data_IF_516507149811
#
_entry.id   IF_516507149811
#
_cell.length_a   1.000
_cell.length_b   1.000
_cell.length_c   1.000
_cell.angle_alpha   90.00
_cell.angle_beta   90.00
_cell.angle_gamma   90.00
#
_symmetry.space_group_name_H-M   'P 1'
#
loop_
_entity.id
_entity.type
_entity.pdbx_description
1 polymer ?
#
# COMPACT_ATOMS: atom_id res chain seq x y z
N UNK A 1 15.64 56.77 -31.02
CA UNK A 1 15.86 55.56 -30.97
C UNK A 1 15.57 54.62 -29.54
N UNK A 2 15.76 55.52 -28.27
CA UNK A 2 15.33 54.34 -27.03
C UNK A 2 13.96 54.26 -27.26
N UNK A 3 12.82 54.52 -27.70
CA UNK A 3 11.60 54.20 -27.26
C UNK A 3 11.18 53.11 -28.18
N UNK A 4 11.90 52.75 -29.09
CA UNK A 4 11.29 51.39 -29.95
C UNK A 4 12.62 49.98 -29.22
N UNK A 5 13.16 50.23 -28.62
CA UNK A 5 14.29 49.17 -28.05
C UNK A 5 13.53 48.77 -26.84
N UNK A 6 12.73 49.85 -25.94
CA UNK A 6 11.72 49.37 -24.83
C UNK A 6 10.59 48.11 -25.66
N UNK A 7 9.96 48.78 -26.44
CA UNK A 7 8.70 48.00 -27.03
C UNK A 7 9.41 46.74 -27.68
N UNK A 8 10.49 46.19 -28.44
CA UNK A 8 10.97 44.90 -28.55
C UNK A 8 11.23 44.29 -27.54
N UNK A 9 11.79 44.34 -26.32
CA UNK A 9 12.04 43.81 -24.87
C UNK A 9 10.83 43.53 -24.36
N UNK A 10 9.89 44.37 -24.36
CA UNK A 10 8.43 44.03 -24.10
C UNK A 10 7.90 42.89 -24.72
N UNK A 11 7.81 42.97 -26.14
CA UNK A 11 7.57 41.86 -26.71
C UNK A 11 8.25 40.21 -26.83
N UNK A 12 9.23 40.41 -26.72
CA UNK A 12 10.23 39.36 -26.28
C UNK A 12 9.90 38.56 -25.14
N UNK A 13 9.71 39.49 -23.64
CA UNK A 13 9.13 39.35 -22.50
C UNK A 13 7.79 38.55 -22.79
N UNK A 14 7.04 38.80 -23.27
CA UNK A 14 5.69 38.25 -23.48
C UNK A 14 5.86 37.07 -24.07
N UNK A 15 6.43 37.00 -25.35
CA UNK A 15 6.55 35.61 -25.90
C UNK A 15 7.21 34.78 -25.05
N UNK A 16 8.26 34.91 -24.40
CA UNK A 16 8.93 34.00 -23.24
C UNK A 16 8.04 33.55 -22.19
N UNK A 17 7.37 34.01 -22.32
CA UNK A 17 6.48 33.43 -20.99
C UNK A 17 4.99 33.27 -21.12
N UNK A 18 4.39 33.25 -23.01
CA UNK A 18 3.29 32.49 -23.16
C UNK A 18 4.31 30.88 -23.65
N UNK A 19 5.71 30.76 -24.01
CA UNK A 19 6.26 29.76 -24.24
C UNK A 19 6.66 29.57 -23.23
N UNK A 20 6.57 29.84 -21.93
CA UNK A 20 6.61 29.05 -20.96
C UNK A 20 5.20 27.85 -20.02
N UNK A 21 4.04 29.45 -20.72
CA UNK A 21 2.74 29.26 -19.93
C UNK A 21 2.24 27.41 -21.31
N UNK A 22 2.63 27.22 -22.07
CA UNK A 22 2.75 25.98 -23.34
C UNK A 22 2.99 24.67 -22.96
N UNK A 23 4.40 24.67 -22.45
CA UNK A 23 4.72 23.97 -21.87
C UNK A 23 4.47 23.15 -20.73
N UNK A 24 2.99 22.68 -20.61
CA UNK A 24 2.84 21.25 -19.87
C UNK A 24 3.29 20.23 -20.27
N UNK A 25 4.24 20.12 -19.94
CA UNK A 25 5.20 18.69 -19.47
C UNK A 25 4.05 17.99 -18.50
N UNK A 26 3.51 17.05 -19.05
CA UNK A 26 2.42 15.84 -18.41
C UNK A 26 3.49 14.92 -17.90
N UNK A 27 3.80 15.12 -16.63
CA UNK A 27 4.34 13.81 -16.20
C UNK A 27 3.70 12.81 -15.39
N UNK A 28 3.65 12.18 -16.93
CA UNK A 28 2.85 10.69 -16.78
C UNK A 28 3.23 10.17 -15.75
N UNK A 29 2.62 9.77 -14.46
CA UNK A 29 3.04 8.92 -13.69
C UNK A 29 2.46 7.70 -13.91
N UNK A 30 3.24 6.29 -14.75
CA UNK A 30 2.49 5.21 -15.22
C UNK A 30 2.85 4.46 -13.86
N UNK A 31 1.51 4.31 -14.01
CA UNK A 31 1.15 2.77 -12.58
C UNK A 31 0.81 1.86 -13.71
N UNK A 32 2.20 0.67 -13.23
CA UNK A 32 1.91 -0.15 -14.10
C UNK A 32 1.08 -0.78 -14.10
N UNK A 33 0.59 -1.46 -12.94
CA UNK A 33 -0.30 -2.44 -12.57
C UNK A 33 -1.55 -2.14 -11.64
N UNK A 34 -2.95 -2.38 -11.87
CA UNK A 34 -3.58 -2.08 -10.85
C UNK A 34 -4.30 -3.45 -9.93
N UNK A 35 -4.42 -3.77 -8.78
CA UNK A 35 -4.60 -4.77 -8.00
C UNK A 35 -5.78 -3.98 -7.20
N UNK A 36 -7.09 -4.80 -7.25
CA UNK A 36 -7.55 -4.81 -6.06
C UNK A 36 -8.69 -6.49 -5.98
N UNK A 37 -9.35 -6.49 -5.03
CA UNK A 37 -9.34 -5.72 -3.02
C UNK A 37 -7.82 -5.63 -2.77
N UNK A 38 -7.69 -4.46 -1.60
CA UNK A 38 -6.08 -4.30 -1.24
C UNK A 38 -5.79 -5.53 -0.11
N UNK A 39 -6.89 -6.11 0.23
CA UNK A 39 -6.94 -7.44 1.08
C UNK A 39 -8.25 -8.37 1.15
N UNK A 40 -7.64 -9.76 0.72
CA UNK A 40 -9.21 -10.43 0.82
C UNK A 40 -9.27 -11.41 2.14
N UNK A 41 -10.64 -11.26 2.57
CA UNK A 41 -10.88 -12.17 3.89
C UNK A 41 -12.18 -12.82 3.34
N UNK A 42 -11.60 -14.02 3.60
CA UNK A 42 -12.81 -15.39 3.73
C UNK A 42 -13.61 -15.47 5.39
N UNK A 43 -14.61 -14.93 5.14
CA UNK A 43 -15.43 -14.57 6.29
C UNK A 43 -17.18 -14.87 5.42
N UNK A 44 -17.80 -15.33 6.68
CA UNK A 44 -19.45 -15.82 6.53
C UNK A 44 -19.86 -16.79 5.31
N UNK A 45 -18.77 -17.86 5.61
CA UNK A 45 -19.04 -19.00 5.25
C UNK A 45 -18.55 -18.88 3.67
N UNK A 46 -17.80 -17.85 3.02
CA UNK A 46 -17.19 -17.14 1.61
C UNK A 46 -16.18 -18.77 1.27
N UNK A 47 -16.17 -19.29 0.27
CA UNK A 47 -15.30 -20.01 0.14
C UNK A 47 -14.56 -19.62 -1.30
N UNK A 48 -14.80 -18.35 -1.68
CA UNK A 48 -13.62 -18.06 -2.92
C UNK A 48 -14.18 -16.98 -3.26
N UNK A 49 -12.89 -16.16 -3.13
CA UNK A 49 -12.56 -14.95 -3.59
C UNK A 49 -11.73 -14.50 -4.28
N UNK A 50 -11.74 -13.08 -5.25
CA UNK A 50 -11.26 -13.19 -6.58
C UNK A 50 -10.25 -11.71 -6.49
N UNK A 51 -9.18 -11.61 -6.84
CA UNK A 51 -8.79 -10.48 -7.05
C UNK A 51 -8.45 -10.23 -8.72
N UNK A 52 -8.72 -9.45 -8.65
CA UNK A 52 -8.17 -8.70 -10.13
C UNK A 52 -7.22 -7.64 -10.39
N UNK A 53 -6.22 -8.40 -11.50
CA UNK A 53 -4.73 -7.53 -11.42
C UNK A 53 -4.91 -7.00 -13.36
N UNK A 54 -4.95 -5.63 -13.05
CA UNK A 54 -4.80 -5.05 -14.49
C UNK A 54 -3.98 -4.15 -14.75
N UNK A 55 -3.58 -4.69 -16.24
CA UNK A 55 -1.96 -3.64 -16.41
C UNK A 55 -2.23 -2.28 -17.31
N UNK A 56 -2.29 -1.24 -16.33
CA UNK A 56 -2.82 -0.13 -16.85
C UNK A 56 -1.25 1.05 -17.77
N UNK A 57 -0.36 -0.26 -17.60
CA UNK A 57 0.79 0.47 -18.60
C UNK A 57 0.68 0.04 -20.11
N UNK A 58 1.86 0.28 -20.88
CA UNK A 58 1.67 0.32 -21.97
C UNK A 58 2.64 -0.60 -22.78
N UNK A 59 3.43 -1.50 -21.96
CA UNK A 59 3.77 -2.75 -22.02
C UNK A 59 3.38 -4.13 -21.93
N UNK A 60 3.41 -5.34 -22.61
CA UNK A 60 2.88 -6.65 -21.89
C UNK A 60 3.74 -6.86 -20.70
N UNK A 61 2.66 -7.15 -19.63
CA UNK A 61 3.98 -7.29 -18.35
C UNK A 61 3.56 -9.05 -17.98
N UNK A 62 4.24 -9.89 -17.25
CA UNK A 62 4.37 -11.19 -16.88
C UNK A 62 4.44 -11.50 -15.39
N UNK A 63 3.73 -12.15 -14.72
CA UNK A 63 3.81 -12.37 -13.46
C UNK A 63 3.19 -13.53 -13.52
N UNK A 64 4.44 -14.23 -11.48
CA UNK A 64 4.34 -15.32 -11.66
C UNK A 64 3.58 -14.93 -9.68
N UNK A 65 2.22 -15.76 -9.55
CA UNK A 65 1.55 -15.51 -8.48
C UNK A 65 2.20 -16.71 -7.85
N UNK A 66 2.23 -16.19 -5.94
CA UNK A 66 2.16 -17.02 -5.18
C UNK A 66 1.37 -16.65 -3.90
N UNK A 67 1.73 -17.83 -3.20
CA UNK A 67 1.19 -17.65 -1.49
C UNK A 67 2.16 -17.95 -0.66
N UNK A 68 2.42 -16.85 0.07
CA UNK A 68 3.34 -17.24 1.28
C UNK A 68 3.01 -16.59 2.46
N UNK A 69 3.44 -17.70 3.72
CA UNK A 69 3.26 -17.54 4.85
C UNK A 69 4.35 -15.78 5.66
N UNK A 70 3.77 -15.18 6.17
CA UNK A 70 4.83 -13.26 6.35
C UNK A 70 3.94 -12.97 7.60
N UNK A 71 4.96 -13.13 8.58
CA UNK A 71 4.87 -12.35 10.30
C UNK A 71 5.42 -10.77 9.99
N UNK A 72 4.20 -10.24 10.11
CA UNK A 72 3.86 -8.46 10.63
C UNK A 72 4.89 -8.43 12.07
N UNK A 73 6.09 -7.38 11.52
CA UNK A 73 6.70 -7.01 12.73
C UNK A 73 6.24 -5.68 13.66
N UNK A 74 5.99 -5.18 14.65
CA UNK A 74 5.41 -4.30 15.40
C UNK A 74 5.74 -2.95 14.84
N UNK A 75 7.03 -2.79 13.96
CA UNK A 75 6.70 -1.43 12.99
C UNK A 75 6.03 -1.43 11.47
N UNK A 76 5.62 -2.88 11.64
CA UNK A 76 4.41 -2.52 10.37
C UNK A 76 5.11 -3.43 9.29
N UNK A 77 6.44 -3.91 9.19
CA UNK A 77 7.12 -4.58 8.16
C UNK A 77 6.90 -6.21 8.43
N UNK A 78 6.61 -6.95 6.98
CA UNK A 78 6.55 -8.30 7.04
C UNK A 78 8.44 -8.90 7.22
N UNK A 79 8.29 -9.64 7.24
CA UNK A 79 9.22 -11.11 7.31
C UNK A 79 8.76 -12.32 7.14
N UNK A 80 9.09 -12.91 5.85
CA UNK A 80 8.63 -14.63 5.63
C UNK A 80 9.21 -15.41 7.00
N UNK A 81 8.24 -16.07 7.12
CA UNK A 81 8.13 -17.40 7.42
C UNK A 81 8.47 -18.51 7.08
N UNK A 82 9.94 -19.13 7.11
CA UNK A 82 10.18 -20.33 6.74
C UNK A 82 8.79 -21.47 6.76
N UNK A 83 8.89 -21.96 5.55
CA UNK A 83 7.58 -23.23 5.13
C UNK A 83 7.76 -23.79 7.01
N UNK A 84 9.23 -24.81 7.09
CA UNK A 84 8.81 -25.65 8.54
C UNK A 84 8.99 -24.86 9.53
N UNK A 85 8.77 -23.69 9.58
CA UNK A 85 9.05 -22.74 11.09
C UNK A 85 7.62 -22.42 10.98
N UNK A 86 6.52 -22.36 10.74
CA UNK A 86 5.33 -22.27 11.15
C UNK A 86 4.09 -23.14 11.06
N UNK A 87 3.84 -23.08 12.96
CA UNK A 87 3.29 -24.00 13.55
C UNK A 87 1.82 -24.50 12.93
N UNK A 88 1.32 -23.53 11.98
CA UNK A 88 0.25 -23.15 11.13
C UNK A 88 0.64 -22.65 9.65
N UNK A 89 0.85 -23.51 8.23
CA UNK A 89 1.14 -23.22 7.15
C UNK A 89 -0.84 -22.75 6.34
N UNK A 90 -0.87 -21.24 6.61
CA UNK A 90 -1.85 -20.78 6.25
C UNK A 90 -1.94 -20.94 4.76
N UNK A 91 -0.94 -20.93 4.42
CA UNK A 91 -0.63 -21.41 2.62
C UNK A 91 -1.40 -22.76 2.20
N UNK A 92 -1.65 -23.49 3.25
CA UNK A 92 -1.93 -25.00 3.00
C UNK A 92 -3.73 -25.09 2.62
N UNK A 93 -4.25 -23.87 3.67
CA UNK A 93 -5.71 -23.91 3.34
C UNK A 93 -5.83 -23.37 2.33
N UNK A 94 -5.29 -22.53 1.14
CA UNK A 94 -6.09 -21.82 -0.08
C UNK A 94 -5.81 -22.29 -1.33
N UNK A 95 -6.52 -22.29 -1.92
CA UNK A 95 -5.99 -22.77 -3.56
C UNK A 95 -6.00 -21.59 -4.23
N UNK A 96 -5.39 -21.40 -5.31
CA UNK A 96 -5.07 -20.26 -6.13
C UNK A 96 -5.49 -20.71 -7.80
N UNK A 97 -5.80 -20.10 -8.47
CA UNK A 97 -5.08 -19.50 -9.97
C UNK A 97 -5.58 -18.55 -10.62
N UNK A 98 -4.62 -18.36 -11.83
CA UNK A 98 -3.56 -18.83 -12.37
C UNK A 98 -2.20 -18.85 -11.63
N UNK A 99 -1.25 -19.45 -12.02
CA UNK A 99 0.08 -19.27 -11.25
C UNK A 99 0.66 -18.20 -12.24
N UNK A 100 0.94 -18.19 -13.22
CA UNK A 100 1.05 -17.17 -14.28
C UNK A 100 0.08 -15.91 -14.80
N UNK A 101 0.69 -14.81 -14.98
CA UNK A 101 -0.56 -13.82 -15.92
C UNK A 101 0.19 -13.29 -16.46
N UNK A 102 -0.18 -13.33 -17.88
CA UNK A 102 0.45 -12.32 -18.84
C UNK A 102 -0.81 -11.67 -19.33
N UNK A 103 -0.47 -9.82 -19.10
CA UNK A 103 -1.38 -8.98 -19.01
C UNK A 103 -0.64 -8.46 -20.21
N UNK A 104 -1.28 -8.00 -21.50
CA UNK A 104 -1.12 -7.09 -22.93
C UNK A 104 -1.57 -5.87 -21.85
N UNK A 105 -1.28 -4.30 -22.89
CA UNK A 105 -1.64 -3.53 -22.52
C UNK A 105 -3.50 -2.50 -22.23
N UNK A 106 -4.08 -2.59 -20.74
CA UNK A 106 -5.26 -2.26 -20.51
C UNK A 106 -6.06 -3.53 -20.69
N UNK A 107 -4.68 -5.08 -20.39
CA UNK A 107 -5.96 -6.12 -20.06
C UNK A 107 -5.79 -6.47 -18.57
N UNK A 108 -6.96 -7.23 -18.18
CA UNK A 108 -7.26 -7.27 -16.71
C UNK A 108 -7.42 -8.75 -16.72
N UNK A 109 -6.92 -9.72 -15.46
CA UNK A 109 -6.94 -10.88 -15.34
C UNK A 109 -7.47 -11.34 -13.78
N UNK A 110 -8.30 -12.24 -13.04
CA UNK A 110 -8.54 -12.90 -12.51
C UNK A 110 -8.08 -13.97 -11.62
N UNK A 111 -7.31 -14.20 -10.52
CA UNK A 111 -6.37 -14.37 -9.65
C UNK A 111 -7.96 -14.63 -8.70
N UNK A 112 -8.09 -16.25 -8.86
CA UNK A 112 -9.32 -16.71 -7.99
C UNK A 112 -8.48 -17.31 -6.61
N UNK A 113 -8.83 -17.13 -5.14
CA UNK A 113 -8.85 -17.95 -4.39
C UNK A 113 -9.45 -18.53 -3.69
N UNK A 114 -8.99 -19.89 -3.44
CA UNK A 114 -10.58 -21.10 -2.73
C UNK A 114 -9.92 -21.14 -1.88
N UNK A 115 -10.64 -21.14 -0.49
CA UNK A 115 -11.00 -21.99 0.56
C UNK A 115 -10.76 -23.69 0.60
N UNK A 116 -10.26 -24.03 1.02
CA UNK A 116 -9.96 -25.66 1.22
C UNK A 116 -10.35 -25.90 2.73
N UNK A 117 -11.41 -27.01 2.08
CA UNK A 117 -11.84 -27.58 3.47
C UNK A 117 -10.87 -28.55 3.63
N UNK A 118 -9.52 -29.12 4.80
CA UNK A 118 -8.74 -30.52 4.18
C UNK A 118 -10.28 -31.28 5.08
N UNK A 119 -10.39 -32.15 4.03
CA UNK A 119 -11.54 -33.31 4.40
C UNK A 119 -10.85 -33.85 5.59
N UNK A 120 -11.85 -33.93 6.93
CA UNK A 120 -11.86 -34.97 7.77
C UNK A 120 -11.74 -33.99 9.06
N UNK A 121 -11.00 -32.72 9.59
CA UNK A 121 -11.07 -31.94 10.66
C UNK A 121 -11.60 -30.76 10.71
N UNK A 122 -12.03 -30.29 11.22
CA UNK A 122 -12.44 -28.60 11.27
C UNK A 122 -11.34 -27.75 11.63
N UNK A 123 -10.90 -27.15 10.82
CA UNK A 123 -10.03 -26.30 11.59
C UNK A 123 -10.55 -25.60 12.63
N UNK A 124 -9.13 -25.04 13.63
CA UNK A 124 -9.86 -24.60 14.76
C UNK A 124 -10.32 -23.08 14.39
N UNK A 125 -11.20 -22.47 15.19
CA UNK A 125 -11.58 -21.11 15.16
C UNK A 125 -10.45 -20.25 15.56
N UNK A 126 -10.67 -19.22 14.65
CA UNK A 126 -9.06 -17.94 14.82
C UNK A 126 -9.08 -17.50 13.79
N UNK A 127 -8.14 -16.80 13.27
CA UNK A 127 -7.01 -16.35 11.89
C UNK A 127 -6.24 -16.43 11.82
N UNK A 128 -6.33 -17.25 10.31
CA UNK A 128 -5.41 -17.51 9.28
C UNK A 128 -4.73 -16.82 8.54
N UNK A 129 -3.44 -16.51 8.03
CA UNK A 129 -2.91 -15.28 7.22
C UNK A 129 -1.91 -15.91 6.40
N UNK A 130 -1.99 -15.50 4.77
CA UNK A 130 -0.69 -15.77 4.09
C UNK A 130 -0.81 -14.27 3.31
N UNK A 131 -0.74 -14.27 2.32
CA UNK A 131 0.08 -13.10 1.18
C UNK A 131 -0.10 -13.83 -0.31
N UNK A 132 -0.67 -13.63 -0.64
CA UNK A 132 -0.91 -13.72 -2.20
C UNK A 132 0.30 -12.78 -2.63
N UNK A 133 1.21 -13.18 -3.53
CA UNK A 133 2.92 -12.39 -3.94
C UNK A 133 2.53 -12.46 -5.50
N UNK A 134 2.79 -11.18 -6.42
CA UNK A 134 2.50 -11.10 -7.69
C UNK A 134 3.96 -10.44 -7.80
N UNK A 135 4.52 -11.35 -8.50
CA UNK A 135 6.03 -10.96 -8.99
C UNK A 135 6.29 -11.03 -10.31
N UNK A 136 7.17 -9.99 -10.96
CA UNK A 136 7.23 -9.51 -12.26
C UNK A 136 8.32 -10.76 -12.71
N UNK A 137 8.18 -11.43 -13.54
CA UNK A 137 9.06 -12.25 -14.41
C UNK A 137 10.27 -10.98 -15.41
N UNK A 138 11.36 -10.68 -14.91
CA UNK A 138 12.57 -10.26 -15.45
C UNK A 138 12.39 -10.22 -17.23
N UNK A 139 11.87 -9.62 -17.59
CA UNK A 139 11.94 -10.19 -18.72
C UNK A 139 13.46 -9.98 -19.22
N UNK A 140 14.18 -11.01 -19.59
CA UNK A 140 15.84 -10.60 -20.57
C UNK A 140 15.88 -10.34 -21.70
N UNK A 141 15.87 -8.57 -21.88
CA UNK A 141 15.82 -8.41 -23.33
C UNK A 141 17.23 -8.33 -23.32
N UNK A 142 17.80 -9.53 -23.61
CA UNK A 142 19.22 -9.67 -24.45
C UNK A 142 19.57 -8.92 -25.69
N UNK A 143 20.36 -7.59 -25.10
CA UNK A 143 20.85 -6.77 -26.32
C UNK A 143 20.90 -7.68 -27.67
N UNK A 144 20.50 -7.22 -29.05
CA UNK A 144 21.63 -7.56 -29.95
C UNK A 144 22.69 -6.89 -30.57
N UNK A 145 23.85 -6.78 -29.59
CA UNK A 145 24.95 -6.29 -30.33
C UNK A 145 25.03 -5.85 -31.42
N UNK A 146 24.64 -4.13 -31.37
CA UNK A 146 25.27 -3.21 -32.81
C UNK A 146 25.65 -1.83 -32.55
N UNK A 147 27.07 -2.72 -32.75
CA UNK A 147 27.94 -1.43 -32.85
C UNK A 147 28.24 -0.33 -32.17
N UNK A 148 29.33 -0.39 -32.17
CA UNK A 148 30.35 0.98 -31.42
C UNK A 148 29.80 1.77 -30.86
N UNK A 149 29.43 2.35 -29.53
CA UNK A 149 28.63 2.61 -28.97
C UNK A 149 29.76 3.87 -28.01
N UNK A 150 30.10 4.99 -28.39
CA UNK A 150 30.91 6.62 -27.89
C UNK A 150 30.07 7.22 -26.62
N UNK A 151 29.15 6.64 -26.33
CA UNK A 151 27.77 7.06 -24.90
C UNK A 151 27.13 5.99 -24.09
N UNK A 152 27.34 6.04 -23.07
CA UNK A 152 26.65 5.33 -21.94
C UNK A 152 25.07 5.53 -22.28
N UNK A 153 24.96 4.61 -22.51
CA UNK A 153 22.78 4.29 -22.57
C UNK A 153 22.32 3.91 -21.03
N UNK A 154 21.95 4.38 -20.02
CA UNK A 154 21.71 3.41 -19.05
C UNK A 154 19.96 3.50 -19.38
N UNK A 155 19.35 2.14 -19.52
CA UNK A 155 18.30 2.32 -19.48
C UNK A 155 17.46 0.96 -17.98
N UNK A 156 16.91 1.79 -16.90
CA UNK A 156 16.67 1.29 -15.88
C UNK A 156 15.11 0.72 -15.98
N UNK A 157 14.90 -0.22 -15.86
CA UNK A 157 13.16 -0.96 -16.37
C UNK A 157 12.91 -1.25 -14.76
N UNK A 158 11.71 -0.36 -13.91
CA UNK A 158 11.70 -1.29 -12.63
C UNK A 158 10.79 -1.99 -12.55
N UNK A 159 11.74 -3.35 -11.60
CA UNK A 159 10.16 -4.48 -11.89
C UNK A 159 9.56 -4.20 -10.57
N UNK A 160 8.18 -4.14 -10.63
CA UNK A 160 7.63 -4.30 -8.74
C UNK A 160 6.95 -5.60 -8.19
N UNK A 161 6.89 -6.18 -7.24
CA UNK A 161 6.52 -6.94 -6.76
C UNK A 161 5.43 -6.66 -5.84
N UNK A 162 3.77 -7.14 -5.88
CA UNK A 162 3.05 -6.90 -4.85
C UNK A 162 2.72 -7.54 -3.76
N UNK A 163 2.40 -7.27 -2.71
CA UNK A 163 1.78 -8.20 -1.77
C UNK A 163 0.67 -8.24 -1.10
N UNK A 164 -0.43 -8.98 -1.15
CA UNK A 164 -2.00 -8.81 -0.89
C UNK A 164 -2.28 -9.69 0.73
N UNK A 165 -2.65 -9.31 1.41
CA UNK A 165 -3.09 -10.49 2.72
C UNK A 165 -4.13 -10.91 2.39
N UNK A 166 -4.14 -12.50 2.83
CA UNK A 166 -5.32 -13.43 2.20
C UNK A 166 -5.61 -13.91 4.02
N UNK A 167 -6.96 -13.57 4.31
CA UNK A 167 -7.18 -13.66 6.06
C UNK A 167 -8.54 -14.52 5.51
N UNK A 168 -8.32 -15.53 6.57
CA UNK A 168 -9.27 -16.25 6.81
C UNK A 168 -9.80 -16.40 8.48
N UNK A 169 -11.37 -15.84 8.56
CA UNK A 169 -11.46 -15.83 10.21
C UNK A 169 -12.36 -17.04 9.78
N UNK A 170 -12.75 -17.83 11.00
CA UNK A 170 -13.27 -18.90 11.32
C UNK A 170 -13.83 -18.44 12.96
N UNK A 171 -15.03 -18.50 13.14
CA UNK A 171 -15.78 -18.03 14.55
C UNK A 171 -16.14 -16.51 15.34
N UNK A 172 -16.67 -16.44 16.09
CA UNK A 172 -16.60 -15.16 16.49
C UNK A 172 -15.10 -14.31 17.14
N UNK A 173 -15.64 -12.85 16.53
CA UNK A 173 -14.50 -11.88 16.99
C UNK A 173 -14.46 -11.83 18.26
N UNK A 174 -13.25 -11.86 19.10
CA UNK A 174 -13.68 -11.27 20.60
C UNK A 174 -12.73 -9.90 20.52
N UNK A 175 -11.93 -9.48 18.72
CA UNK A 175 -11.21 -8.49 18.87
C UNK A 175 -10.86 -7.71 19.35
N UNK A 176 -10.16 -6.69 20.21
CA UNK A 176 -10.25 -4.82 20.86
C UNK A 176 -9.25 -4.20 20.98
N UNK A 177 -9.55 -2.78 20.66
CA UNK A 177 -8.15 -2.16 20.37
C UNK A 177 -8.08 -1.25 20.88
N UNK A 178 -6.83 -0.71 21.53
CA UNK A 178 -6.74 0.33 22.35
C UNK A 178 -5.76 1.12 21.84
N UNK A 179 -5.66 2.46 22.29
CA UNK A 179 -4.72 3.65 21.42
C UNK A 179 -3.88 3.44 22.84
N UNK A 180 -2.48 3.22 22.43
CA UNK A 180 -1.56 3.56 23.88
C UNK A 180 0.03 4.17 23.52
N UNK A 181 0.26 4.87 24.50
CA UNK A 181 2.03 5.10 24.06
C UNK A 181 2.11 6.56 23.04
N UNK A 182 0.72 7.29 23.50
CA UNK A 182 0.85 8.81 22.52
C UNK A 182 1.94 9.71 23.22
N UNK A 183 2.86 10.11 22.13
CA UNK A 183 3.36 11.26 22.31
C UNK A 183 3.48 12.70 21.02
N UNK A 184 3.82 13.81 21.51
CA UNK A 184 3.54 14.83 20.50
C UNK A 184 5.07 15.43 20.64
N UNK A 185 6.24 14.84 19.98
CA UNK A 185 7.32 15.98 19.89
C UNK A 185 7.28 17.04 19.30
N UNK A 186 8.08 17.92 20.31
CA UNK A 186 8.24 19.44 19.57
C UNK A 186 8.85 19.45 18.55
N UNK A 187 9.06 19.21 17.68
CA UNK A 187 9.76 19.17 16.34
C UNK A 187 9.33 19.85 15.19
N UNK A 188 9.98 20.41 13.81
CA UNK A 188 10.04 21.28 13.01
C UNK A 188 8.67 20.70 12.32
N UNK A 189 8.83 19.58 12.21
CA UNK A 189 7.36 18.79 11.65
C UNK A 189 6.32 18.07 12.26
N UNK A 190 5.38 18.71 12.53
CA UNK A 190 4.34 18.19 13.78
C UNK A 190 3.82 16.91 13.80
N UNK A 191 3.49 16.03 14.47
CA UNK A 191 3.85 14.65 14.48
C UNK A 191 2.86 13.69 15.74
N UNK A 192 2.10 12.88 15.20
CA UNK A 192 2.12 11.77 16.66
C UNK A 192 2.95 10.80 16.55
N UNK A 193 2.61 10.21 16.98
CA UNK A 193 3.39 8.85 17.66
C UNK A 193 2.28 8.07 18.57
N UNK A 194 2.50 6.81 18.04
CA UNK A 194 0.82 6.25 19.02
C UNK A 194 1.43 4.42 18.65
N UNK A 195 0.80 3.90 19.62
CA UNK A 195 0.61 2.34 19.18
C UNK A 195 -0.90 2.60 19.81
N UNK A 196 -1.24 1.18 18.59
CA UNK A 196 -2.46 0.40 19.02
C UNK A 196 -2.17 -0.99 19.52
N UNK A 197 -2.69 -1.52 20.83
CA UNK A 197 -2.48 -2.48 21.48
C UNK A 197 -3.92 -3.24 20.91
N UNK A 198 -3.61 -4.29 20.54
CA UNK A 198 -4.53 -5.58 20.15
C UNK A 198 -4.58 -6.50 20.71
N UNK A 199 -6.02 -7.09 21.56
CA UNK A 199 -6.23 -8.45 22.50
C UNK A 199 -7.37 -9.17 21.41
N UNK A 200 -7.38 -10.44 21.29
CA UNK A 200 -7.68 -11.47 21.08
C UNK A 200 -7.98 -12.38 20.05
N UNK A 201 -8.81 -12.66 19.47
CA UNK A 201 -8.73 -13.71 18.46
C UNK A 201 -8.35 -13.24 16.84
N UNK A 202 -8.26 -12.47 16.50
CA UNK A 202 -8.30 -11.91 15.22
C UNK A 202 -7.70 -10.74 14.89
N UNK A 203 -7.14 -10.44 13.75
CA UNK A 203 -6.60 -9.01 13.64
C UNK A 203 -7.57 -8.05 13.83
N UNK A 204 -7.31 -6.80 14.09
CA UNK A 204 -7.92 -5.28 13.73
C UNK A 204 -7.15 -4.95 12.85
N UNK A 205 -8.42 -4.14 12.10
CA UNK A 205 -8.51 -3.70 11.25
C UNK A 205 -8.93 -2.01 10.86
N UNK A 206 -8.62 -0.99 10.82
CA UNK A 206 -9.47 0.37 10.83
C UNK A 206 -8.81 1.65 10.46
N UNK A 207 -9.27 2.59 10.47
CA UNK A 207 -9.05 4.37 10.77
C UNK A 207 -8.33 4.60 12.14
N UNK A 208 -7.81 5.47 11.71
CA UNK A 208 -7.36 6.56 13.13
C UNK A 208 -7.53 8.11 12.20
N UNK A 209 -8.45 8.68 13.00
CA UNK A 209 -8.92 10.24 12.56
C UNK A 209 -8.58 11.41 14.20
N UNK A 210 -7.66 12.44 13.68
CA UNK A 210 -6.95 12.85 14.88
C UNK A 210 -7.70 14.43 14.79
N UNK A 211 -7.97 14.45 15.91
CA UNK A 211 -8.58 15.98 16.09
C UNK A 211 -7.90 17.26 17.14
N UNK A 212 -7.61 17.52 16.41
CA UNK A 212 -7.06 19.24 17.15
C UNK A 212 -8.27 20.11 18.12
N UNK A 213 -8.99 20.19 19.28
CA UNK A 213 -9.33 21.23 20.06
C UNK A 213 -8.70 22.09 20.75
N UNK A 214 -9.18 23.61 20.11
CA UNK A 214 -8.24 24.25 21.14
C UNK A 214 -9.26 26.06 21.17
N UNK A 215 -9.64 26.19 22.10
CA UNK A 215 -10.78 27.01 22.45
C UNK A 215 -11.97 26.94 22.23
N UNK A 216 -12.48 25.66 21.99
CA UNK A 216 -13.62 25.20 22.00
C UNK A 216 -14.38 24.86 20.11
N UNK A 217 -13.02 24.89 19.41
CA UNK A 217 -13.27 24.70 17.84
C UNK A 217 -12.27 23.26 17.91
N UNK A 218 -13.13 22.02 17.17
CA UNK A 218 -12.45 20.98 16.88
C UNK A 218 -11.97 21.39 15.19
N UNK A 219 -10.51 20.91 15.02
CA UNK A 219 -10.54 20.58 13.50
C UNK A 219 -9.77 19.63 13.35
N UNK A 220 -10.15 18.75 12.00
CA UNK A 220 -9.23 17.62 11.53
C UNK A 220 -7.96 17.96 11.18
N UNK A 221 -6.55 17.05 11.85
CA UNK A 221 -5.99 17.50 11.18
C UNK A 221 -5.05 16.51 11.17
N UNK A 222 -5.12 15.73 10.71
CA UNK A 222 -4.84 14.08 10.49
C UNK A 222 -5.76 12.86 10.34
N UNK A 223 -5.49 11.93 9.25
CA UNK A 223 -5.89 10.90 9.11
C UNK A 223 -4.92 9.67 8.55
N UNK A 224 -5.32 8.51 9.04
CA UNK A 224 -4.71 7.30 8.83
C UNK A 224 -5.33 6.25 8.66
N UNK A 225 -5.30 5.76 7.33
CA UNK A 225 -6.53 4.54 6.63
C UNK A 225 -5.75 3.64 6.28
N UNK A 226 -7.28 2.31 6.43
CA UNK A 226 -6.72 1.22 6.84
C UNK A 226 -5.44 0.62 7.54
N UNK A 227 -5.34 1.07 8.74
CA UNK A 227 -4.02 0.52 10.15
C UNK A 227 -4.75 -1.30 9.91
N UNK A 228 -3.39 -2.09 10.42
CA UNK A 228 -3.61 -2.97 10.38
C UNK A 228 -2.61 -3.90 11.77
N UNK A 229 -3.38 -4.36 12.82
CA UNK A 229 -2.60 -5.25 13.74
C UNK A 229 -2.84 -6.82 13.65
N UNK A 230 -1.90 -7.40 12.98
CA UNK A 230 -1.96 -8.54 12.09
C UNK A 230 -1.75 -9.51 13.34
N UNK A 231 -2.98 -10.69 13.91
CA UNK A 231 -2.94 -11.55 14.66
C UNK A 231 -1.52 -12.54 13.97
N UNK A 232 -0.27 -13.30 15.03
CA UNK A 232 -0.37 -12.96 16.56
C UNK A 232 0.09 -11.81 17.42
N UNK A 233 -0.02 -10.29 16.21
CA UNK A 233 1.21 -9.54 16.88
C UNK A 233 0.36 -8.70 18.27
N UNK A 234 0.51 -8.14 18.95
CA UNK A 234 -0.29 -7.72 19.65
C UNK A 234 -0.26 -6.25 20.01
N UNK A 235 0.54 -5.72 19.25
CA UNK A 235 0.99 -4.15 19.04
C UNK A 235 2.02 -3.81 17.61
N UNK A 236 1.27 -2.27 17.28
CA UNK A 236 1.71 -1.80 16.22
C UNK A 236 1.73 -0.25 16.59
N UNK A 237 3.47 0.09 16.29
CA UNK A 237 3.19 1.40 16.40
C UNK A 237 3.22 2.41 14.99
N UNK A 238 2.65 3.50 15.28
CA UNK A 238 2.41 4.21 14.27
C UNK A 238 2.90 5.50 14.47
N UNK A 239 3.27 6.44 13.23
CA UNK A 239 3.76 7.83 13.19
C UNK A 239 2.39 8.31 11.87
N UNK A 240 1.85 9.54 12.59
CA UNK A 240 1.09 10.41 11.91
C UNK A 240 1.06 11.38 11.23
N UNK A 241 1.61 12.33 10.52
CA UNK A 241 2.08 13.68 10.29
C UNK A 241 0.77 14.44 10.24
N UNK A 242 0.71 15.65 10.85
CA UNK A 242 0.00 16.38 11.23
C UNK A 242 -0.22 17.39 10.08
N UNK A 243 -1.54 18.09 10.14
CA UNK A 243 -1.58 19.27 9.29
C UNK A 243 -0.41 20.98 10.12
N UNK A 244 0.14 21.61 8.60
CA UNK A 244 1.16 22.23 8.72
C UNK A 244 0.46 24.01 9.30
N UNK A 245 0.07 23.70 8.19
CA UNK A 245 -1.31 25.36 8.34
C UNK A 245 -2.31 25.48 8.39
N UNK A 246 -2.51 26.51 9.49
CA UNK A 246 -3.64 26.94 9.95
C UNK A 246 -4.00 26.78 11.57
N UNK A 247 -2.83 25.68 11.88
CA UNK A 247 -3.37 25.01 13.35
C UNK A 247 -1.81 25.38 14.13
N UNK A 248 -2.05 26.01 15.53
CA UNK A 248 -1.18 26.11 16.23
C UNK A 248 -1.58 24.99 17.14
N UNK A 249 -0.47 24.11 17.85
CA UNK A 249 -0.68 22.96 18.33
C UNK A 249 -0.55 23.33 19.99
N UNK A 250 -0.37 24.77 20.29
CA UNK A 250 0.12 25.14 21.83
C UNK A 250 -1.48 25.04 22.22
N UNK A 251 -1.21 24.64 23.32
CA UNK A 251 -3.09 24.96 24.43
C UNK A 251 -3.98 24.59 23.87
N UNK A 252 -3.84 23.23 23.32
CA UNK A 252 -5.48 22.23 23.18
C UNK A 252 -4.73 21.08 23.65
N UNK A 253 -6.17 20.26 23.17
CA UNK A 253 -5.98 19.00 23.12
C UNK A 253 -6.40 17.87 22.05
N UNK A 254 -5.64 17.09 21.69
CA UNK A 254 -6.09 15.88 20.64
C UNK A 254 -7.30 14.42 20.98
N UNK A 255 -7.47 14.57 20.17
CA UNK A 255 -8.71 13.51 19.94
C UNK A 255 -8.51 12.97 18.91
N UNK A 256 -8.15 11.32 19.50
CA UNK A 256 -7.90 10.58 18.49
C UNK A 256 -8.70 9.17 18.56
N UNK A 257 -8.82 8.96 17.50
CA UNK A 257 -10.55 8.19 17.16
C UNK A 257 -10.05 7.16 16.33
N UNK A 258 -10.38 5.71 16.84
CA UNK A 258 -10.27 4.55 15.95
C UNK A 258 -11.54 4.06 15.76
N UNK A 259 -11.78 3.78 14.51
CA UNK A 259 -13.00 3.36 13.87
C UNK A 259 -13.12 2.16 12.98
#
# INVERSE_FOLDING_TARGET
>A
MQTEMCSVKLIRSLLLLIFLFTVRTHLFAQGSLLIAPRRVVFEAGRKVQEVNVANNGRDTMRYIVQLQDMQMLNDGQFRIIPGDSAKVQSTSIIKFYPKHLVLAPGEAQIVKLQLINRSGGKLPEGEYRCHLVIRPVATQAIPKIRKMVTHIKLRLKPAFSFTIPVIVRLGASDTRVAISDISFPLDTVPRLLFALKRTGNMSAYGDIHVFFEQSGRSTSVGSLLGLSVYYPNVEREFTIALARKGVNYRNGKFHIIYT
#
